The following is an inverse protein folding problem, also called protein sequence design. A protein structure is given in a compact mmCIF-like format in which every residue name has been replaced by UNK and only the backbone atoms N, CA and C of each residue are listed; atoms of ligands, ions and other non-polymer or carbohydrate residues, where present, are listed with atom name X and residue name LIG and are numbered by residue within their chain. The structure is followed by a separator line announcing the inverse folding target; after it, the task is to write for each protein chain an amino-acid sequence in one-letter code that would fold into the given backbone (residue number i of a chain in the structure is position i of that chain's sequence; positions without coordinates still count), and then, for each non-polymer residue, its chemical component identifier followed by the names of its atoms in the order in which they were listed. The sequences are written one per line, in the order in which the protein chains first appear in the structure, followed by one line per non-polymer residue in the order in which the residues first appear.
data_IF_263413415775
#
_entry.id   IF_263413415775
#
_cell.length_a   1.000
_cell.length_b   1.000
_cell.length_c   1.000
_cell.angle_alpha   90.00
_cell.angle_beta   90.00
_cell.angle_gamma   90.00
#
_symmetry.space_group_name_H-M   'P 1'
#
loop_
_entity.id
_entity.type
_entity.pdbx_description
1 polymer ?
#
# COMPACT_ATOMS: atom_id res chain seq x y z
N UNK A 1 -52.17 41.14 27.85
CA UNK A 1 -50.86 41.68 27.50
C UNK A 1 -49.55 40.79 27.88
N UNK A 2 -49.35 40.02 29.41
CA UNK A 2 -48.09 39.39 29.06
C UNK A 2 -48.42 38.03 28.71
N UNK A 3 -49.29 37.35 27.95
CA UNK A 3 -49.48 36.10 27.45
C UNK A 3 -49.41 36.17 26.04
N UNK A 4 -49.46 37.83 25.19
CA UNK A 4 -49.51 37.95 23.84
C UNK A 4 -47.94 37.91 23.80
N UNK A 5 -46.77 38.82 24.78
CA UNK A 5 -45.51 38.88 24.76
C UNK A 5 -44.85 37.47 24.83
N UNK A 6 -45.20 36.40 25.82
CA UNK A 6 -44.84 35.23 25.85
C UNK A 6 -44.87 34.43 24.59
N UNK A 7 -46.04 34.48 23.92
CA UNK A 7 -46.43 34.04 22.47
C UNK A 7 -44.88 34.53 21.54
N UNK A 8 -45.22 35.59 21.48
CA UNK A 8 -44.34 36.64 20.38
C UNK A 8 -42.69 35.67 20.63
N UNK A 9 -42.78 35.66 21.83
CA UNK A 9 -41.24 35.24 22.72
C UNK A 9 -40.89 34.11 21.77
N UNK A 10 -41.78 33.20 21.75
CA UNK A 10 -41.95 31.34 21.81
C UNK A 10 -42.00 31.01 19.96
N UNK A 11 -42.43 31.99 19.55
CA UNK A 11 -42.16 32.07 17.88
C UNK A 11 -40.89 32.72 17.03
N UNK A 12 -40.63 33.53 18.27
CA UNK A 12 -39.19 33.75 17.95
C UNK A 12 -38.00 32.83 17.76
N UNK A 13 -38.08 31.75 18.90
CA UNK A 13 -37.10 31.15 19.28
C UNK A 13 -37.24 29.91 18.80
N UNK A 14 -38.73 29.68 17.64
CA UNK A 14 -38.65 28.39 16.75
C UNK A 14 -37.79 28.57 15.29
N UNK A 15 -37.16 29.94 14.84
CA UNK A 15 -37.13 29.93 13.89
C UNK A 15 -36.02 29.63 13.26
N UNK A 16 -35.23 28.49 13.78
CA UNK A 16 -33.77 28.13 13.72
C UNK A 16 -33.89 26.31 13.10
N UNK A 17 -35.14 26.00 13.41
CA UNK A 17 -35.30 24.21 12.94
C UNK A 17 -35.79 24.64 11.39
N UNK A 18 -36.25 25.48 11.07
CA UNK A 18 -37.01 25.65 9.75
C UNK A 18 -35.97 25.13 8.23
N UNK A 19 -34.31 25.38 8.05
CA UNK A 19 -33.51 25.67 7.70
C UNK A 19 -33.18 24.21 7.16
N UNK A 20 -33.93 23.82 5.54
CA UNK A 20 -33.54 22.40 5.37
C UNK A 20 -32.00 22.79 4.80
N UNK A 21 -31.53 22.10 5.07
CA UNK A 21 -30.20 21.44 4.86
C UNK A 21 -29.55 21.09 3.40
N UNK A 22 -28.85 22.19 2.76
CA UNK A 22 -28.48 22.24 1.62
C UNK A 22 -27.20 20.79 1.02
N UNK A 23 -27.89 19.83 1.16
CA UNK A 23 -27.33 18.58 0.65
C UNK A 23 -26.27 18.58 -0.56
N UNK A 24 -25.54 18.98 -0.58
CA UNK A 24 -24.03 18.89 -1.24
C UNK A 24 -23.18 17.79 -1.30
N UNK A 25 -24.16 17.07 -2.68
CA UNK A 25 -23.06 15.14 -2.93
C UNK A 25 -22.12 16.48 -3.56
N UNK A 26 -20.96 15.58 -2.69
CA UNK A 26 -19.39 15.39 -3.28
C UNK A 26 -19.15 14.16 -3.90
N UNK A 27 -18.71 14.45 -5.31
CA UNK A 27 -18.27 13.09 -6.01
C UNK A 27 -16.49 12.89 -5.37
N UNK A 28 -16.48 11.56 -4.78
CA UNK A 28 -15.48 11.09 -4.39
C UNK A 28 -14.68 10.37 -5.23
N UNK A 29 -13.61 10.24 -5.70
CA UNK A 29 -12.45 9.91 -6.38
C UNK A 29 -12.34 8.11 -4.94
N UNK A 30 -12.75 7.43 -5.86
CA UNK A 30 -12.66 5.76 -4.93
C UNK A 30 -11.26 5.18 -5.79
N UNK A 31 -9.81 4.81 -5.32
CA UNK A 31 -8.78 4.48 -6.17
C UNK A 31 -8.97 3.22 -5.83
N UNK A 32 -9.16 2.18 -7.07
CA UNK A 32 -9.44 0.96 -7.45
C UNK A 32 -7.24 0.40 -7.60
N UNK A 33 -7.88 -1.13 -7.22
CA UNK A 33 -6.63 -1.72 -6.90
C UNK A 33 -6.13 -2.18 -8.48
N UNK A 34 -5.18 -1.41 -9.43
CA UNK A 34 -4.57 -2.14 -10.71
C UNK A 34 -3.85 -3.41 -10.28
N UNK A 35 -4.46 -4.54 -11.49
CA UNK A 35 -3.04 -5.43 -11.66
C UNK A 35 -2.03 -5.53 -11.47
N UNK A 36 -0.94 -5.61 -11.15
CA UNK A 36 0.35 -5.52 -11.65
C UNK A 36 0.51 -6.04 -12.65
N UNK A 37 0.88 -5.91 -13.84
CA UNK A 37 1.70 -7.17 -14.92
C UNK A 37 2.83 -7.26 -15.22
N UNK A 38 3.76 -7.93 -14.21
CA UNK A 38 5.22 -8.09 -14.29
C UNK A 38 5.28 -9.40 -14.29
N UNK A 39 6.31 -9.42 -15.10
CA UNK A 39 7.01 -11.18 -14.81
C UNK A 39 7.70 -11.32 -13.83
N UNK A 40 7.23 -12.89 -13.82
CA UNK A 40 8.21 -13.63 -12.46
C UNK A 40 9.65 -14.01 -12.34
N UNK A 41 10.15 -12.98 -12.02
CA UNK A 41 11.79 -13.33 -11.48
C UNK A 41 12.01 -14.84 -11.53
N UNK A 42 12.77 -15.72 -12.38
CA UNK A 42 13.22 -16.94 -11.77
C UNK A 42 14.34 -16.90 -10.64
N UNK A 43 14.38 -17.72 -9.55
CA UNK A 43 15.46 -18.11 -8.85
C UNK A 43 16.48 -18.54 -9.71
N UNK A 44 17.70 -17.93 -9.80
CA UNK A 44 19.72 -17.76 -10.18
C UNK A 44 19.85 -19.18 -10.06
N UNK A 45 20.01 -20.33 -10.95
CA UNK A 45 20.99 -21.28 -10.22
C UNK A 45 22.41 -20.84 -9.40
N UNK A 46 21.89 -21.48 -8.09
CA UNK A 46 22.58 -20.90 -6.99
C UNK A 46 23.63 -21.60 -6.97
N UNK A 47 25.02 -20.81 -6.40
CA UNK A 47 26.86 -21.40 -7.16
C UNK A 47 26.48 -22.70 -5.58
N UNK A 48 25.59 -22.41 -4.58
CA UNK A 48 26.15 -23.90 -3.29
C UNK A 48 24.82 -25.02 -3.64
N UNK A 49 24.04 -24.99 -4.89
CA UNK A 49 23.66 -25.89 -4.77
C UNK A 49 24.17 -27.36 -5.32
N UNK A 50 25.62 -27.19 -5.76
CA UNK A 50 27.02 -28.28 -6.37
C UNK A 50 27.34 -28.92 -5.13
N UNK A 51 27.10 -27.96 -3.89
CA UNK A 51 28.17 -28.10 -3.09
C UNK A 51 27.86 -29.57 -2.18
N UNK A 52 28.86 -30.39 -2.23
CA UNK A 52 28.87 -31.51 -1.23
C UNK A 52 29.50 -31.40 0.39
N UNK A 53 28.67 -32.32 1.04
CA UNK A 53 29.77 -32.38 2.66
C UNK A 53 30.92 -32.53 2.75
N UNK A 54 31.59 -33.25 2.03
CA UNK A 54 32.70 -33.62 1.61
C UNK A 54 33.98 -32.75 1.09
N UNK A 55 33.44 -31.32 0.25
CA UNK A 55 33.87 -30.78 -0.56
C UNK A 55 34.60 -29.62 0.46
N UNK A 56 36.05 -29.47 -0.06
CA UNK A 56 37.07 -28.97 0.74
C UNK A 56 36.76 -27.90 0.96
N UNK A 57 37.09 -26.76 1.75
CA UNK A 57 36.65 -25.63 2.61
C UNK A 57 36.74 -24.37 1.57
N UNK A 58 38.11 -24.16 0.47
CA UNK A 58 38.22 -23.78 -0.46
C UNK A 58 37.03 -23.56 -1.34
N UNK A 59 36.41 -23.89 -2.03
CA UNK A 59 35.49 -24.66 -2.67
C UNK A 59 34.19 -24.31 -2.21
N UNK A 60 33.81 -24.25 -1.10
CA UNK A 60 32.52 -24.34 0.03
C UNK A 60 32.82 -22.56 -0.13
N UNK A 61 34.04 -22.02 0.15
CA UNK A 61 34.01 -20.34 0.70
C UNK A 61 33.58 -19.67 -0.95
N UNK A 62 34.75 -20.40 -2.15
CA UNK A 62 34.48 -19.64 -3.00
C UNK A 62 33.11 -19.51 -3.64
N UNK A 63 32.22 -20.93 -3.66
CA UNK A 63 30.64 -21.03 -4.09
C UNK A 63 29.87 -20.06 -3.11
N UNK A 64 30.43 -19.65 -2.19
CA UNK A 64 29.70 -18.97 -0.74
C UNK A 64 29.53 -17.52 -1.57
N UNK A 65 30.99 -16.75 -1.66
CA UNK A 65 30.99 -15.79 -2.32
C UNK A 65 30.83 -15.28 -3.70
N UNK A 66 30.44 -16.77 -4.56
CA UNK A 66 29.89 -16.36 -6.08
C UNK A 66 27.94 -16.24 -5.53
N UNK A 67 27.83 -17.10 -3.92
CA UNK A 67 26.00 -16.91 -4.58
C UNK A 67 25.75 -15.38 -4.14
N UNK A 68 26.82 -15.03 -2.83
CA UNK A 68 26.37 -13.70 -2.41
C UNK A 68 25.92 -12.40 -3.54
N UNK A 69 26.91 -12.65 -4.34
CA UNK A 69 27.06 -11.85 -5.64
C UNK A 69 25.55 -11.99 -6.18
N UNK A 70 25.45 -13.00 -6.76
CA UNK A 70 24.26 -13.71 -7.28
C UNK A 70 23.02 -13.17 -6.41
N UNK A 71 23.18 -13.42 -5.19
CA UNK A 71 21.86 -12.78 -4.15
C UNK A 71 21.56 -11.45 -4.64
N UNK A 72 22.66 -10.27 -4.44
CA UNK A 72 22.69 -8.76 -4.56
C UNK A 72 22.17 -8.54 -6.22
N UNK A 73 22.25 -9.03 -6.99
CA UNK A 73 22.02 -8.80 -8.19
C UNK A 73 20.05 -9.15 -8.50
N UNK A 74 19.73 -10.23 -8.11
CA UNK A 74 18.56 -11.19 -8.07
C UNK A 74 17.70 -10.24 -7.01
N UNK A 75 18.06 -9.56 -5.58
CA UNK A 75 17.14 -8.99 -4.85
C UNK A 75 17.30 -7.43 -5.68
N UNK A 76 18.18 -7.06 -6.14
CA UNK A 76 17.85 -5.54 -7.18
C UNK A 76 17.28 -5.59 -8.24
N UNK A 77 16.97 -7.06 -8.94
CA UNK A 77 16.00 -7.42 -9.85
C UNK A 77 14.79 -7.02 -9.38
N UNK A 78 14.24 -8.51 -8.53
CA UNK A 78 13.64 -8.51 -7.46
C UNK A 78 12.91 -6.81 -7.30
N UNK A 79 13.41 -6.06 -6.56
CA UNK A 79 13.16 -4.18 -6.44
C UNK A 79 12.82 -3.81 -7.76
N UNK A 80 13.41 -4.21 -8.51
CA UNK A 80 12.90 -3.21 -9.97
C UNK A 80 12.01 -3.73 -10.22
N UNK A 81 11.34 -4.86 -10.28
CA UNK A 81 10.12 -5.62 -10.98
C UNK A 81 9.22 -5.39 -9.85
N UNK A 82 9.29 -4.89 -8.60
CA UNK A 82 8.03 -4.36 -7.84
C UNK A 82 7.92 -2.88 -7.98
N UNK A 83 9.13 -2.31 -8.28
CA UNK A 83 9.01 -0.97 -8.81
C UNK A 83 8.17 -0.89 -9.80
N UNK A 84 8.48 -1.40 -10.69
CA UNK A 84 7.82 -1.50 -12.07
C UNK A 84 6.08 -1.37 -12.02
N UNK A 85 5.53 -1.61 -10.56
CA UNK A 85 3.98 -2.02 -10.55
C UNK A 85 3.53 -0.35 -9.58
N UNK A 86 4.28 0.44 -9.92
CA UNK A 86 3.94 1.78 -8.63
C UNK A 86 3.24 2.52 -10.13
#
# INVERSE_FOLDING_TARGET
MKLLLAACVLVLLMGCAAKESEVRTVRVEVPVLVPCNTKVVAAPPWATTALKKTDGLELKVRALLAERRQRIAYEAELVAMVGSCR
#
